data_IF_159836855689
#
_entry.id   IF_159836855689
#
_cell.length_a   1.000
_cell.length_b   1.000
_cell.length_c   1.000
_cell.angle_alpha   90.00
_cell.angle_beta   90.00
_cell.angle_gamma   90.00
#
_symmetry.space_group_name_H-M   'P 1'
#
loop_
_entity.id
_entity.type
_entity.pdbx_description
1 polymer ?
#
# COMPACT_ATOMS: atom_id res chain seq x y z
N UNK A 1 3.63 -10.82 -9.13
CA UNK A 1 3.87 -9.01 -9.58
C UNK A 1 4.64 -8.51 -10.61
N UNK A 2 3.91 -7.53 -11.29
CA UNK A 2 4.54 -7.18 -12.75
C UNK A 2 4.37 -5.58 -12.73
N UNK A 3 5.29 -5.13 -13.77
CA UNK A 3 5.31 -3.30 -13.95
C UNK A 3 3.74 -3.22 -14.09
N UNK A 4 4.02 -1.87 -13.99
CA UNK A 4 2.51 -1.25 -14.40
C UNK A 4 2.39 -1.08 -15.83
N UNK A 5 3.17 -1.53 -16.76
CA UNK A 5 3.28 -1.77 -17.67
C UNK A 5 3.16 -2.88 -18.57
N UNK A 6 3.09 -4.05 -18.05
CA UNK A 6 2.68 -5.12 -17.64
C UNK A 6 4.34 -5.72 -17.68
N UNK A 7 5.28 -5.33 -17.82
CA UNK A 7 6.36 -5.97 -18.20
C UNK A 7 6.66 -6.63 -16.78
N UNK A 8 7.04 -8.23 -17.19
CA UNK A 8 7.23 -9.50 -15.92
C UNK A 8 8.39 -8.79 -15.36
N UNK A 9 8.66 -9.53 -14.33
CA UNK A 9 9.83 -9.60 -13.28
C UNK A 9 10.77 -10.64 -13.59
N UNK A 10 11.92 -10.56 -14.19
CA UNK A 10 13.01 -11.56 -14.70
C UNK A 10 13.25 -12.40 -13.59
N UNK A 11 13.28 -13.57 -13.49
CA UNK A 11 13.47 -14.80 -12.31
C UNK A 11 14.99 -14.38 -11.71
N UNK A 12 15.96 -13.86 -12.27
CA UNK A 12 17.39 -13.08 -11.87
C UNK A 12 17.09 -11.63 -11.04
N UNK A 13 16.14 -10.83 -11.52
CA UNK A 13 15.71 -9.67 -10.94
C UNK A 13 15.94 -9.07 -9.50
N UNK A 14 17.52 -9.09 -8.91
CA UNK A 14 17.34 -8.67 -7.73
C UNK A 14 16.41 -7.14 -6.76
N UNK A 15 15.82 -6.84 -6.11
CA UNK A 15 15.77 -5.86 -5.28
C UNK A 15 16.04 -4.22 -5.79
N UNK A 16 15.60 -3.56 -6.42
CA UNK A 16 16.20 -2.58 -5.86
C UNK A 16 16.37 -1.49 -4.78
N UNK A 17 15.64 -1.59 -3.60
CA UNK A 17 15.42 -1.35 -2.53
C UNK A 17 15.08 -2.51 -1.36
N UNK A 18 15.68 -2.27 -0.16
CA UNK A 18 15.34 -3.31 0.93
C UNK A 18 14.66 -2.96 2.02
N UNK A 19 15.01 -1.62 2.01
CA UNK A 19 14.87 -0.84 3.42
C UNK A 19 13.56 -1.16 4.06
N UNK A 20 12.57 -1.69 3.44
CA UNK A 20 11.48 -2.24 4.06
C UNK A 20 10.88 -3.85 4.05
N UNK A 21 12.25 -4.55 4.14
CA UNK A 21 11.90 -5.50 4.53
C UNK A 21 10.51 -5.92 4.86
N UNK A 22 10.12 -7.04 4.68
CA UNK A 22 9.71 -7.95 3.50
C UNK A 22 9.30 -7.34 2.24
N UNK A 23 8.85 -6.41 2.28
CA UNK A 23 8.56 -5.24 1.23
C UNK A 23 9.57 -4.91 0.37
N UNK A 24 9.72 -5.44 -0.77
CA UNK A 24 11.09 -4.80 -1.74
C UNK A 24 10.17 -4.54 -3.12
N UNK A 25 11.23 -3.17 -3.49
CA UNK A 25 11.03 -2.41 -4.66
C UNK A 25 12.01 -3.11 -5.73
N UNK A 26 11.54 -2.83 -6.79
CA UNK A 26 11.79 -3.60 -8.02
C UNK A 26 11.71 -2.69 -8.94
N UNK A 27 12.92 -2.68 -10.04
CA UNK A 27 12.87 -1.33 -10.67
C UNK A 27 13.04 -1.86 -12.05
N UNK A 28 11.80 -1.64 -12.81
CA UNK A 28 11.35 -2.44 -14.41
C UNK A 28 12.45 -2.06 -15.19
N UNK A 29 13.20 -3.41 -15.94
CA UNK A 29 14.39 -3.36 -16.77
C UNK A 29 14.15 -2.24 -18.24
N UNK A 30 12.98 -2.69 -18.68
CA UNK A 30 12.22 -2.06 -19.66
C UNK A 30 11.69 -0.54 -19.88
N UNK A 31 11.16 -0.29 -18.88
CA UNK A 31 10.34 1.12 -19.12
C UNK A 31 10.77 1.81 -17.26
N UNK A 32 11.89 1.63 -16.83
CA UNK A 32 12.59 2.34 -15.68
C UNK A 32 11.78 2.45 -14.46
N UNK A 33 10.26 2.28 -14.68
CA UNK A 33 9.32 2.19 -13.64
C UNK A 33 9.63 1.55 -12.44
N UNK A 34 9.40 1.79 -11.05
CA UNK A 34 9.89 1.35 -9.73
C UNK A 34 8.21 0.84 -9.57
N UNK A 35 8.34 -0.50 -8.90
CA UNK A 35 7.11 -1.25 -8.77
C UNK A 35 7.40 -2.44 -7.58
N UNK A 36 6.45 -2.82 -6.52
CA UNK A 36 6.60 -3.40 -5.23
C UNK A 36 5.15 -4.35 -5.30
N UNK A 37 4.99 -5.15 -4.05
CA UNK A 37 3.76 -5.66 -3.84
C UNK A 37 2.61 -4.89 -3.65
N UNK A 38 2.85 -3.83 -3.51
CA UNK A 38 1.40 -3.21 -3.05
C UNK A 38 1.41 -1.71 -4.34
N UNK A 39 1.73 -2.50 -5.16
CA UNK A 39 1.22 -1.49 -6.92
C UNK A 39 0.33 -2.19 -7.32
N UNK A 40 -0.93 -0.86 -7.89
CA UNK A 40 -2.41 -1.32 -7.90
C UNK A 40 -3.05 -1.49 -6.58
N UNK A 41 -3.00 -1.26 -5.60
CA UNK A 41 -3.40 -1.32 -4.33
C UNK A 41 -3.42 0.10 -3.66
N UNK A 42 -4.41 0.39 -2.86
CA UNK A 42 -4.80 1.25 -1.90
C UNK A 42 -3.50 1.59 -1.08
N UNK A 43 -2.30 0.48 -1.40
CA UNK A 43 -1.32 1.03 -0.12
C UNK A 43 0.04 2.01 -1.32
N UNK A 44 -0.44 1.51 -2.50
CA UNK A 44 0.79 1.99 -3.74
C UNK A 44 1.45 3.46 -3.70
N UNK A 45 2.46 3.74 -3.41
CA UNK A 45 3.30 5.02 -2.73
C UNK A 45 3.73 5.10 -1.54
N UNK A 46 2.95 4.70 -1.05
CA UNK A 46 2.78 4.56 0.54
C UNK A 46 4.25 3.95 0.82
N UNK A 47 5.01 4.40 2.20
CA UNK A 47 6.65 4.14 2.80
C UNK A 47 6.13 3.21 3.99
N UNK A 48 4.68 3.33 4.07
CA UNK A 48 4.79 2.27 5.37
C UNK A 48 5.04 0.64 5.36
N UNK A 49 5.68 0.30 6.55
CA UNK A 49 5.84 -0.95 6.95
C UNK A 49 4.49 -2.12 6.50
N UNK A 50 4.86 -3.33 6.86
CA UNK A 50 3.78 -4.34 6.81
C UNK A 50 2.93 -4.16 8.57
N UNK A 51 3.41 -4.22 9.54
CA UNK A 51 2.86 -3.39 10.91
C UNK A 51 2.26 -2.38 10.43
N UNK A 52 2.73 -1.39 10.37
CA UNK A 52 1.83 -0.08 10.25
C UNK A 52 0.52 -0.19 9.36
N UNK A 53 0.81 -1.04 7.95
CA UNK A 53 -0.50 -0.91 7.15
C UNK A 53 -1.60 -1.59 8.06
N UNK A 54 -1.07 -3.07 8.78
CA UNK A 54 -2.14 -3.93 9.56
C UNK A 54 -3.05 -2.92 10.95
N UNK A 55 -2.00 -2.30 11.24
CA UNK A 55 -2.16 -1.27 12.51
C UNK A 55 -3.72 -0.35 11.97
N UNK A 56 -2.95 0.65 10.46
CA UNK A 56 -3.67 1.51 10.39
C UNK A 56 -5.32 0.79 9.82
N UNK A 57 -5.27 -0.05 8.53
CA UNK A 57 -6.59 -0.65 8.94
C UNK A 57 -7.18 -1.86 9.53
N UNK A 58 -6.65 -1.69 11.21
CA UNK A 58 -7.39 -2.09 11.86
C UNK A 58 -7.95 -0.76 12.62
N UNK A 59 -7.11 0.10 13.13
CA UNK A 59 -8.24 1.49 13.90
C UNK A 59 -8.90 2.23 12.69
N UNK A 60 -8.53 2.03 11.66
CA UNK A 60 -10.01 2.46 10.49
C UNK A 60 -11.32 1.23 10.67
N UNK A 61 -11.12 0.26 10.55
CA UNK A 61 -11.94 -0.42 11.09
C UNK A 61 -13.14 -0.44 12.21
N UNK A 62 -11.85 0.25 13.44
CA UNK A 62 -12.80 0.18 14.98
C UNK A 62 -13.07 1.98 14.49
N UNK A 63 -13.19 2.60 13.72
CA UNK A 63 -13.70 3.82 13.84
C UNK A 63 -12.73 4.68 14.78
N UNK A 64 -11.00 4.40 15.40
CA UNK A 64 -10.77 5.54 15.74
C UNK A 64 -10.19 6.66 14.82
N UNK A 65 -10.15 8.00 15.49
CA UNK A 65 -9.49 9.22 14.65
C UNK A 65 -8.69 8.96 14.16
N UNK A 66 -8.55 10.03 13.10
CA UNK A 66 -7.31 9.69 11.86
C UNK A 66 -6.34 10.38 12.79
N UNK A 67 -5.95 11.51 13.86
CA UNK A 67 -5.60 12.30 14.36
C UNK A 67 -5.01 11.39 15.45
N UNK A 68 -5.67 10.85 16.23
CA UNK A 68 -5.30 9.50 17.23
C UNK A 68 -4.26 8.64 16.61
N UNK A 69 -4.78 7.97 15.56
CA UNK A 69 -4.19 6.25 14.69
C UNK A 69 -2.78 7.49 14.30
N UNK A 70 -2.38 8.77 13.82
CA UNK A 70 -1.19 9.48 13.18
C UNK A 70 -0.23 9.76 14.28
N UNK A 71 -0.93 10.23 15.57
CA UNK A 71 0.01 10.27 16.58
C UNK A 71 0.34 9.00 17.07
N UNK A 72 -0.51 7.96 17.27
CA UNK A 72 -0.13 6.35 17.97
C UNK A 72 1.12 5.62 17.05
N UNK A 73 1.00 6.21 15.67
CA UNK A 73 1.85 5.68 15.21
C UNK A 73 2.90 6.26 14.22
N UNK A 74 3.40 6.99 14.98
CA UNK A 74 3.83 8.55 14.17
C UNK A 74 4.42 8.21 12.78
N UNK A 75 3.10 8.90 11.97
CA UNK A 75 3.26 8.81 10.37
C UNK A 75 2.44 9.97 10.74
N UNK A 76 2.49 10.89 9.27
CA UNK A 76 1.85 12.24 8.94
C UNK A 76 0.20 11.69 8.74
N UNK A 77 -0.33 12.94 8.99
CA UNK A 77 -1.79 12.91 9.08
C UNK A 77 -2.10 13.09 8.00
N UNK A 78 -1.86 14.23 6.83
CA UNK A 78 -2.13 14.32 5.78
C UNK A 78 -2.34 13.31 5.12
N UNK A 79 -1.07 12.24 5.00
CA UNK A 79 -0.86 11.08 4.26
C UNK A 79 -1.78 9.95 4.75
N UNK A 80 -2.30 9.81 6.33
CA UNK A 80 -2.39 8.89 6.53
C UNK A 80 -4.48 9.21 6.36
N UNK A 81 -4.80 10.54 6.50
CA UNK A 81 -6.41 11.53 5.97
C UNK A 81 -6.21 10.42 4.81
N UNK A 82 -5.33 10.49 3.86
CA UNK A 82 -5.56 10.74 2.24
C UNK A 82 -5.87 9.03 2.12
N UNK A 83 -5.15 8.18 3.09
CA UNK A 83 -5.48 6.88 2.89
C UNK A 83 -6.75 6.13 3.46
N UNK A 84 -6.82 6.46 4.31
CA UNK A 84 -8.07 6.36 5.30
C UNK A 84 -9.56 7.04 3.66
N UNK A 85 -9.48 7.66 3.46
CA UNK A 85 -10.92 8.02 2.35
C UNK A 85 -10.51 6.88 0.83
N UNK A 86 -9.24 6.91 0.84
CA UNK A 86 -8.85 5.75 -0.20
C UNK A 86 -9.38 4.37 0.34
N UNK A 87 -9.22 3.82 1.34
CA UNK A 87 -10.03 2.46 1.72
C UNK A 87 -11.14 2.83 2.03
N UNK A 88 -11.56 3.74 2.23
CA UNK A 88 -13.50 4.13 2.92
C UNK A 88 -13.99 4.23 1.40
N UNK A 89 -13.40 4.94 0.63
CA UNK A 89 -13.93 4.95 -1.14
C UNK A 89 -13.48 3.82 -2.20
N UNK A 90 -12.80 2.79 -1.36
CA UNK A 90 -12.52 1.16 -2.01
C UNK A 90 -13.63 0.74 -2.18
N UNK A 91 -14.60 0.98 -3.60
CA UNK A 91 -15.57 -0.24 -3.84
C UNK A 91 -14.70 -1.35 -4.40
N UNK A 92 -14.70 -2.20 -3.21
CA UNK A 92 -15.03 -3.72 -4.46
C UNK A 92 -16.01 -3.78 -5.28
N UNK A 93 -15.70 -4.22 -6.50
CA UNK A 93 -16.59 -4.88 -7.10
C UNK A 93 -17.14 -6.25 -6.67
N UNK A 94 -18.21 -6.25 -5.45
CA UNK A 94 -18.73 -6.94 -4.70
C UNK A 94 -20.31 -6.97 -5.12
N UNK A 95 -20.67 -8.09 -5.94
CA UNK A 95 -22.26 -8.12 -5.96
C UNK A 95 -22.43 -8.45 -4.16
N UNK A 96 -22.61 -6.88 -3.90
CA UNK A 96 -23.19 -7.57 -2.60
C UNK A 96 -25.36 -7.64 -2.95
N UNK A 97 -25.80 -8.72 -3.10
CA UNK A 97 -27.09 -9.28 -3.13
C UNK A 97 -27.73 -8.97 -1.35
N UNK A 98 -28.43 -7.58 -1.51
CA UNK A 98 -28.91 -7.35 -0.21
C UNK A 98 -29.75 -8.59 0.25
N UNK A 99 -29.65 -8.80 1.14
CA UNK A 99 -30.32 -9.97 1.86
C UNK A 99 -31.76 -9.26 2.22
#
# INVERSE_FOLDING_TARGET
MKCKQGHALPPDQKPHDRRRDPIFDYRCRICGNVFNLFTDTVWQGSQYDCRKIVLIVRGVAQGTPTLHLADELEVDYGALLERRHRLQNWHWHTNRTPL
#
